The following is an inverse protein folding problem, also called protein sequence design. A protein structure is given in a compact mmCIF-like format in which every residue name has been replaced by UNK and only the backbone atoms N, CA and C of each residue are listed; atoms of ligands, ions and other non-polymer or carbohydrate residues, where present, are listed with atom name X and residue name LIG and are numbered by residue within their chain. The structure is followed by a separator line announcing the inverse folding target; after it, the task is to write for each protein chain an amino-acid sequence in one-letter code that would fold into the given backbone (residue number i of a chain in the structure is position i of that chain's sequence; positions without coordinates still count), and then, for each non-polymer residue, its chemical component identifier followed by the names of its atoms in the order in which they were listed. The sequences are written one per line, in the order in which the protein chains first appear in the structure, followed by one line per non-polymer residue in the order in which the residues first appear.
data_IF_419836069427
#
_entry.id   IF_419836069427
#
_cell.length_a   1.000
_cell.length_b   1.000
_cell.length_c   1.000
_cell.angle_alpha   90.00
_cell.angle_beta   90.00
_cell.angle_gamma   90.00
#
_symmetry.space_group_name_H-M   'P 1'
#
loop_
_entity.id
_entity.type
_entity.pdbx_description
1 polymer ?
#
# COMPACT_ATOMS: atom_id res chain seq x y z
N UNK A 1 -12.95 -9.25 15.59
CA UNK A 1 -12.55 -10.57 16.37
C UNK A 1 -12.52 -11.11 15.33
N UNK A 2 -11.35 -11.68 14.55
CA UNK A 2 -10.97 -12.55 13.25
C UNK A 2 -10.61 -13.89 14.13
N UNK A 3 -10.95 -14.96 13.98
CA UNK A 3 -10.10 -16.15 13.94
C UNK A 3 -9.57 -16.53 12.92
N UNK A 4 -8.10 -16.31 13.20
CA UNK A 4 -7.59 -17.36 11.62
C UNK A 4 -7.29 -18.76 11.80
N UNK A 5 -7.75 -19.66 11.39
CA UNK A 5 -7.95 -21.29 10.74
C UNK A 5 -6.29 -21.89 10.30
N UNK A 6 -5.30 -22.62 11.46
CA UNK A 6 -4.63 -22.94 10.81
C UNK A 6 -4.69 -24.13 9.98
N UNK A 7 -3.57 -24.58 8.66
CA UNK A 7 -3.40 -25.34 7.84
C UNK A 7 -3.17 -26.76 8.43
N UNK A 8 -4.32 -28.21 7.35
CA UNK A 8 -4.07 -29.19 7.52
C UNK A 8 -2.20 -30.09 6.95
N UNK A 9 -1.99 -30.67 8.00
CA UNK A 9 -1.09 -31.79 7.44
C UNK A 9 -1.58 -32.89 6.20
N UNK A 10 -1.01 -33.00 4.78
CA UNK A 10 -0.80 -33.82 3.77
C UNK A 10 0.04 -34.87 4.21
N UNK A 11 -0.24 -36.18 4.34
CA UNK A 11 0.36 -37.50 4.20
C UNK A 11 0.96 -37.51 3.00
N UNK A 12 2.53 -38.10 2.65
CA UNK A 12 2.54 -38.36 1.72
C UNK A 12 2.77 -40.02 1.45
N UNK A 13 2.14 -40.83 0.76
CA UNK A 13 2.56 -42.15 0.69
C UNK A 13 3.94 -42.83 0.12
N UNK A 14 3.61 -44.02 0.81
CA UNK A 14 5.29 -45.12 0.40
C UNK A 14 4.59 -45.96 -0.63
N UNK A 15 5.66 -46.16 -1.83
CA UNK A 15 5.53 -47.63 -2.64
C UNK A 15 6.24 -48.94 -2.03
N UNK A 16 5.29 -49.72 -1.86
CA UNK A 16 5.72 -51.08 -2.00
C UNK A 16 6.37 -51.94 -2.79
N UNK A 17 7.30 -53.01 -2.35
CA UNK A 17 7.42 -53.81 -3.24
C UNK A 17 9.04 -54.31 -3.20
N UNK A 18 9.42 -55.21 -2.12
CA UNK A 18 8.91 -57.03 -2.08
C UNK A 18 9.98 -57.86 -2.69
N UNK A 19 10.98 -57.67 -2.26
CA UNK A 19 11.83 -59.43 -2.58
C UNK A 19 12.76 -59.83 -1.37
N UNK A 20 12.09 -60.84 -1.02
CA UNK A 20 12.44 -61.51 0.13
C UNK A 20 13.84 -62.86 -0.48
N UNK A 21 14.59 -62.60 0.21
CA UNK A 21 15.06 -64.53 0.73
C UNK A 21 16.16 -64.28 1.10
N UNK A 22 16.35 -64.87 3.01
CA UNK A 22 17.13 -65.53 3.60
C UNK A 22 18.78 -65.48 3.47
N UNK A 23 19.54 -65.07 4.54
CA UNK A 23 19.44 -65.77 5.60
C UNK A 23 20.57 -65.14 6.67
N UNK A 24 20.78 -64.88 7.69
CA UNK A 24 21.64 -64.96 8.45
C UNK A 24 21.53 -63.75 9.93
N UNK A 25 20.62 -64.70 10.79
CA UNK A 25 20.78 -64.29 11.73
C UNK A 25 22.40 -64.36 13.12
N UNK A 26 22.81 -63.37 13.78
CA UNK A 26 22.74 -63.02 14.98
C UNK A 26 22.26 -62.04 15.51
N UNK A 27 21.22 -62.01 16.11
CA UNK A 27 21.15 -62.53 18.12
C UNK A 27 21.53 -60.92 18.77
N UNK A 28 21.00 -60.45 19.84
CA UNK A 28 21.45 -59.87 20.75
C UNK A 28 20.69 -58.83 20.90
N UNK A 29 20.09 -58.36 21.44
CA UNK A 29 18.66 -57.12 21.86
C UNK A 29 20.46 -56.40 23.03
N UNK A 30 21.32 -56.14 22.58
CA UNK A 30 21.86 -55.01 23.37
C UNK A 30 21.38 -54.03 23.59
N UNK A 31 21.03 -54.55 25.04
CA UNK A 31 20.26 -52.76 25.63
C UNK A 31 21.30 -52.29 25.26
N UNK A 32 21.84 -50.42 24.60
CA UNK A 32 22.79 -49.96 24.87
C UNK A 32 22.63 -48.92 26.08
N UNK A 33 23.66 -49.81 27.09
CA UNK A 33 23.53 -49.59 28.24
C UNK A 33 24.50 -47.66 27.64
N UNK A 34 24.14 -46.54 28.08
CA UNK A 34 24.78 -45.42 27.92
C UNK A 34 25.80 -45.81 28.50
N UNK A 35 27.39 -45.68 28.03
CA UNK A 35 28.71 -46.18 28.76
C UNK A 35 28.87 -45.07 29.81
N UNK A 36 28.62 -45.30 31.12
CA UNK A 36 28.96 -44.89 32.27
C UNK A 36 30.66 -44.27 31.86
N UNK A 37 30.84 -42.92 31.89
CA UNK A 37 32.07 -42.56 31.98
C UNK A 37 33.14 -43.12 32.84
N UNK A 38 34.27 -43.49 32.34
CA UNK A 38 35.22 -44.37 33.25
C UNK A 38 35.50 -43.00 34.25
N UNK A 39 36.03 -43.51 35.59
CA UNK A 39 36.42 -43.05 36.63
C UNK A 39 37.26 -42.29 36.94
N UNK A 40 38.29 -42.10 35.89
CA UNK A 40 39.77 -41.71 35.63
C UNK A 40 40.14 -40.93 34.44
N UNK A 41 39.30 -40.01 33.83
CA UNK A 41 39.66 -39.34 33.06
C UNK A 41 40.82 -37.90 33.39
N UNK A 42 42.32 -38.13 33.16
CA UNK A 42 43.07 -36.88 33.38
C UNK A 42 42.27 -35.49 33.62
N UNK A 43 42.40 -35.02 34.31
CA UNK A 43 42.16 -33.31 34.32
C UNK A 43 42.36 -32.42 33.00
N UNK A 44 43.84 -33.32 32.58
CA UNK A 44 43.68 -32.73 31.51
C UNK A 44 43.15 -33.07 30.33
N UNK A 45 42.43 -34.19 30.35
CA UNK A 45 41.40 -34.28 29.01
C UNK A 45 40.39 -34.09 29.20
N UNK A 46 39.83 -33.73 30.54
CA UNK A 46 38.73 -33.22 30.85
C UNK A 46 38.65 -31.59 30.49
N UNK A 47 39.68 -30.78 30.75
CA UNK A 47 40.21 -29.28 30.67
C UNK A 47 40.21 -29.54 28.70
N UNK A 48 41.05 -30.06 28.13
CA UNK A 48 40.79 -30.06 26.68
C UNK A 48 39.79 -30.50 26.16
N UNK A 49 38.56 -30.95 26.83
CA UNK A 49 37.17 -31.27 26.07
C UNK A 49 36.64 -29.92 26.59
N UNK A 50 36.13 -29.24 27.11
CA UNK A 50 36.06 -28.03 27.73
C UNK A 50 36.84 -26.90 26.73
N UNK A 51 38.03 -27.36 26.51
CA UNK A 51 38.12 -25.77 25.43
C UNK A 51 37.89 -26.03 23.98
N UNK A 52 38.11 -27.31 23.79
CA UNK A 52 37.16 -27.40 22.68
C UNK A 52 35.78 -27.00 22.43
N UNK A 53 35.06 -27.29 23.54
CA UNK A 53 33.85 -26.76 23.62
C UNK A 53 33.73 -25.39 23.02
N UNK A 54 34.16 -24.84 24.70
CA UNK A 54 34.45 -23.27 24.63
C UNK A 54 34.51 -22.59 23.36
N UNK A 55 35.52 -23.09 22.49
CA UNK A 55 35.64 -22.26 21.01
C UNK A 55 35.00 -22.78 20.25
N UNK A 56 34.43 -23.45 20.24
CA UNK A 56 32.75 -24.18 19.05
C UNK A 56 31.99 -22.74 19.54
N UNK A 57 31.89 -22.69 20.90
CA UNK A 57 30.88 -21.68 21.31
C UNK A 57 31.39 -20.21 20.90
N UNK A 58 33.08 -19.90 21.25
CA UNK A 58 33.09 -18.71 21.07
C UNK A 58 32.95 -18.39 19.72
N UNK A 59 33.34 -19.12 18.69
CA UNK A 59 33.49 -19.22 16.91
C UNK A 59 31.97 -18.58 16.28
N UNK A 60 31.25 -19.96 17.00
CA UNK A 60 29.80 -19.67 16.80
C UNK A 60 29.21 -17.93 17.62
N UNK A 61 29.74 -17.76 18.59
CA UNK A 61 29.07 -16.04 18.76
C UNK A 61 29.80 -15.22 18.44
N UNK A 62 31.27 -15.08 17.81
CA UNK A 62 32.24 -14.32 17.07
C UNK A 62 31.13 -14.48 15.72
N UNK A 63 30.71 -15.64 14.72
CA UNK A 63 30.20 -15.50 13.49
C UNK A 63 28.83 -14.54 13.77
N UNK A 64 28.02 -14.80 14.51
CA UNK A 64 26.70 -14.42 15.02
C UNK A 64 26.77 -13.04 14.74
N UNK A 65 27.46 -12.78 16.14
CA UNK A 65 28.33 -10.99 16.09
C UNK A 65 28.45 -10.39 14.59
N UNK A 66 29.10 -11.17 14.22
CA UNK A 66 29.56 -10.30 12.21
C UNK A 66 28.53 -10.58 11.25
N UNK A 67 27.64 -11.52 11.35
CA UNK A 67 26.10 -11.52 10.72
C UNK A 67 25.02 -9.90 11.34
N UNK A 68 25.21 -10.16 12.61
CA UNK A 68 24.06 -9.12 13.11
C UNK A 68 24.70 -7.80 13.11
N UNK A 69 25.77 -7.03 13.22
CA UNK A 69 26.92 -6.14 13.05
C UNK A 69 26.39 -5.86 11.43
N UNK A 70 26.81 -6.97 10.45
CA UNK A 70 26.41 -6.61 9.09
C UNK A 70 24.71 -6.11 8.61
N UNK A 71 24.29 -6.90 9.03
CA UNK A 71 22.32 -6.99 8.72
C UNK A 71 22.36 -5.53 9.75
N UNK A 72 22.97 -5.28 10.73
CA UNK A 72 22.24 -3.83 11.32
C UNK A 72 23.03 -2.37 10.64
N UNK A 73 24.27 -2.56 10.00
CA UNK A 73 24.65 -1.58 8.99
C UNK A 73 23.77 -1.57 7.91
N UNK A 74 23.70 -2.55 6.81
CA UNK A 74 22.54 -2.44 5.50
C UNK A 74 21.53 -2.19 6.18
N UNK A 75 20.56 -2.21 7.00
CA UNK A 75 19.34 -1.98 7.45
C UNK A 75 19.52 -0.15 7.32
N UNK A 76 20.44 -0.10 8.25
CA UNK A 76 20.49 1.39 8.40
C UNK A 76 20.75 2.33 7.24
N UNK A 77 21.67 2.02 6.47
CA UNK A 77 21.99 2.61 5.50
C UNK A 77 20.90 2.80 4.63
N UNK A 78 20.05 1.23 4.07
CA UNK A 78 19.07 1.09 3.57
C UNK A 78 17.92 2.18 3.77
N UNK A 79 17.80 2.13 5.21
CA UNK A 79 16.90 3.40 6.03
C UNK A 79 16.84 4.35 5.93
N UNK A 80 18.24 5.09 5.78
CA UNK A 80 18.37 6.36 5.52
C UNK A 80 17.92 6.67 4.14
N UNK A 81 18.49 5.84 3.08
CA UNK A 81 18.38 6.12 1.93
C UNK A 81 16.51 6.24 1.54
N UNK A 82 16.11 5.18 1.92
CA UNK A 82 14.36 5.75 2.21
C UNK A 82 14.04 6.45 2.45
N UNK A 83 14.28 6.88 3.60
CA UNK A 83 13.92 8.32 4.40
C UNK A 83 14.47 9.62 3.60
N UNK A 84 15.67 9.65 2.87
CA UNK A 84 16.01 10.79 2.25
C UNK A 84 14.59 10.69 1.06
N UNK A 85 15.10 9.63 0.21
CA UNK A 85 14.02 9.68 -1.03
C UNK A 85 12.50 9.60 -0.43
N UNK A 86 12.24 9.55 0.75
CA UNK A 86 10.69 9.79 1.05
C UNK A 86 10.36 11.30 2.09
N UNK A 87 11.37 12.10 2.07
CA UNK A 87 11.23 13.49 2.29
C UNK A 87 11.40 14.07 1.16
N UNK A 88 12.15 14.19 -0.39
CA UNK A 88 12.35 14.56 -1.08
C UNK A 88 11.10 14.17 -1.91
N UNK A 89 10.52 13.17 -2.08
CA UNK A 89 9.24 12.65 -2.90
C UNK A 89 7.74 13.70 -1.77
N UNK A 90 7.92 13.72 -1.31
CA UNK A 90 6.78 14.11 0.17
C UNK A 90 7.36 15.61 -0.20
N UNK A 91 8.26 16.37 -0.37
CA UNK A 91 8.15 17.95 -0.72
C UNK A 91 8.02 17.56 -2.39
N UNK A 92 8.33 17.23 -3.23
CA UNK A 92 7.88 17.65 -4.75
C UNK A 92 6.03 17.34 -4.85
N UNK A 93 5.58 16.32 -4.13
CA UNK A 93 4.19 15.88 -3.89
C UNK A 93 3.50 17.63 -3.35
N UNK A 94 4.05 17.78 -1.99
CA UNK A 94 3.04 19.08 -1.44
C UNK A 94 3.49 20.11 -2.34
N UNK A 95 4.58 20.23 -3.03
CA UNK A 95 4.63 21.20 -3.95
C UNK A 95 3.64 21.64 -4.84
N UNK A 96 3.28 19.95 -5.79
CA UNK A 96 2.26 20.07 -6.86
C UNK A 96 1.01 19.74 -6.01
N UNK A 97 0.53 19.62 -5.20
CA UNK A 97 -0.64 19.71 -4.60
C UNK A 97 -1.02 20.96 -4.29
N UNK A 98 -0.04 22.23 -4.12
CA UNK A 98 0.17 23.71 -3.61
C UNK A 98 -0.59 24.10 -4.85
N UNK A 99 -0.10 23.99 -5.82
CA UNK A 99 0.02 24.24 -7.38
C UNK A 99 -1.60 23.76 -7.73
N UNK A 100 -1.94 22.65 -7.47
CA UNK A 100 -3.50 22.36 -8.06
C UNK A 100 -4.56 22.83 -7.46
N UNK A 101 -4.31 23.20 -5.61
CA UNK A 101 -4.99 23.76 -5.35
C UNK A 101 -5.28 25.40 -5.48
N UNK A 102 -3.88 26.14 -5.64
CA UNK A 102 -4.13 27.37 -6.20
C UNK A 102 -4.84 27.80 -7.85
N UNK A 103 -4.81 26.41 -8.56
CA UNK A 103 -5.26 26.05 -9.57
C UNK A 103 -6.87 26.25 -9.37
N UNK A 104 -7.06 25.85 -8.44
CA UNK A 104 -8.37 25.09 -8.41
C UNK A 104 -9.42 26.11 -7.95
N UNK A 105 -8.79 26.87 -6.36
CA UNK A 105 -9.11 27.89 -6.09
C UNK A 105 -9.67 29.60 -7.06
N UNK A 106 -8.50 29.24 -8.26
CA UNK A 106 -8.30 30.72 -8.66
C UNK A 106 -9.71 30.44 -10.01
N UNK A 107 -9.93 29.34 -10.44
CA UNK A 107 -10.93 28.55 -11.72
C UNK A 107 -12.38 28.92 -10.64
N UNK A 108 -12.46 28.18 -9.46
CA UNK A 108 -13.66 28.42 -9.06
C UNK A 108 -13.90 30.28 -8.82
N UNK A 109 -12.68 30.87 -8.60
CA UNK A 109 -13.46 32.58 -8.29
C UNK A 109 -13.55 32.97 -9.61
N UNK A 110 -12.62 32.82 -10.48
CA UNK A 110 -12.72 32.75 -12.22
C UNK A 110 -14.84 32.41 -12.59
N UNK A 111 -14.69 31.31 -11.75
CA UNK A 111 -16.43 30.87 -12.53
C UNK A 111 -17.25 31.46 -11.78
N UNK A 112 -17.24 32.10 -10.41
CA UNK A 112 -18.29 32.81 -10.00
C UNK A 112 -18.09 33.96 -10.39
N UNK A 113 -16.90 34.34 -10.31
CA UNK A 113 -16.83 36.25 -10.98
C UNK A 113 -17.63 36.55 -12.18
N UNK A 114 -16.99 35.72 -13.29
CA UNK A 114 -17.94 35.37 -14.82
C UNK A 114 -19.39 35.16 -14.39
N UNK A 115 -20.08 33.87 -13.77
CA UNK A 115 -21.29 33.64 -13.48
C UNK A 115 -22.21 35.08 -13.00
N UNK A 116 -21.98 35.91 -12.20
CA UNK A 116 -22.05 36.84 -11.56
C UNK A 116 -22.15 37.99 -12.51
N UNK A 117 -20.93 38.57 -13.31
CA UNK A 117 -21.09 38.97 -14.54
C UNK A 117 -21.79 38.86 -15.61
N UNK A 118 -22.00 37.74 -16.39
CA UNK A 118 -22.97 37.16 -16.99
C UNK A 118 -24.55 37.45 -16.40
N UNK A 119 -24.73 36.42 -15.23
CA UNK A 119 -26.35 36.85 -14.40
C UNK A 119 -27.25 38.30 -14.83
N UNK A 120 -26.25 39.20 -14.56
CA UNK A 120 -26.57 40.77 -14.78
C UNK A 120 -27.47 40.97 -16.27
N UNK A 121 -26.48 40.79 -17.77
CA UNK A 121 -27.00 40.96 -18.50
C UNK A 121 -27.89 40.20 -19.07
N UNK A 122 -28.01 39.12 -18.54
CA UNK A 122 -28.80 37.87 -19.14
C UNK A 122 -30.25 38.14 -18.11
N UNK A 123 -30.72 38.53 -17.23
CA UNK A 123 -31.87 38.82 -16.26
C UNK A 123 -32.07 40.22 -17.03
N UNK A 124 -31.57 41.29 -17.24
CA UNK A 124 -31.97 42.84 -18.17
C UNK A 124 -32.30 42.08 -19.56
N UNK A 125 -32.00 41.27 -20.27
CA UNK A 125 -32.88 40.89 -21.62
C UNK A 125 -33.96 39.92 -21.14
N UNK A 126 -33.92 39.10 -20.05
CA UNK A 126 -35.00 38.56 -19.59
C UNK A 126 -36.26 38.96 -19.43
N UNK A 127 -36.05 40.40 -18.50
CA UNK A 127 -36.91 41.57 -18.17
C UNK A 127 -37.21 42.16 -19.28
N UNK A 128 -36.09 42.39 -19.84
CA UNK A 128 -36.55 43.08 -21.55
C UNK A 128 -37.47 42.06 -22.76
N UNK A 129 -37.68 41.21 -22.57
CA UNK A 129 -38.63 40.02 -23.44
C UNK A 129 -39.83 39.96 -22.83
N UNK A 130 -39.80 40.16 -21.06
CA UNK A 130 -41.24 40.10 -20.76
C UNK A 130 -42.11 41.23 -20.49
N UNK A 131 -41.22 42.49 -21.00
CA UNK A 131 -42.32 43.81 -20.91
C UNK A 131 -42.76 43.83 -22.17
N UNK A 132 -42.09 43.24 -23.31
CA UNK A 132 -42.76 43.26 -24.67
C UNK A 132 -44.24 42.21 -24.44
N UNK A 133 -45.46 42.86 -25.26
CA UNK A 133 -46.94 42.46 -24.57
C UNK A 133 -46.89 41.48 -25.95
N UNK A 134 -47.17 40.60 -25.55
CA UNK A 134 -46.78 39.21 -27.02
C UNK A 134 -48.39 39.52 -27.94
N UNK A 135 -49.32 40.21 -27.17
CA UNK A 135 -50.51 40.17 -27.56
C UNK A 135 -50.21 41.51 -28.83
N UNK A 136 -49.70 41.92 -28.73
CA UNK A 136 -49.32 42.97 -29.92
C UNK A 136 -48.42 42.68 -31.12
N UNK A 137 -48.14 41.73 -30.90
CA UNK A 137 -46.96 41.32 -32.01
C UNK A 137 -48.16 40.34 -33.30
N UNK A 138 -47.58 40.66 -34.32
CA UNK A 138 -48.30 39.87 -35.36
C UNK A 138 -47.77 38.99 -36.26
N UNK A 139 -48.70 37.75 -36.79
CA UNK A 139 -47.50 36.68 -37.42
C UNK A 139 -46.32 35.54 -36.42
N UNK A 140 -45.01 35.34 -37.16
CA UNK A 140 -44.36 34.49 -36.37
C UNK A 140 -43.95 35.21 -35.56
N UNK A 141 -43.47 36.76 -34.94
CA UNK A 141 -42.72 37.43 -34.33
C UNK A 141 -43.17 37.38 -32.54
N UNK A 142 -44.34 36.58 -32.49
CA UNK A 142 -45.02 36.18 -31.37
C UNK A 142 -44.03 34.77 -30.85
N UNK A 143 -43.96 33.69 -31.96
CA UNK A 143 -43.54 32.40 -31.41
C UNK A 143 -41.74 32.67 -31.55
N UNK A 144 -41.46 33.95 -32.18
CA UNK A 144 -39.84 33.93 -32.15
C UNK A 144 -39.86 35.35 -30.72
N UNK A 145 -40.86 35.49 -30.03
CA UNK A 145 -40.29 36.07 -28.57
C UNK A 145 -40.76 34.85 -27.71
N UNK A 146 -41.22 34.14 -27.94
CA UNK A 146 -41.75 32.85 -27.05
C UNK A 146 -40.45 32.04 -26.97
N UNK A 147 -39.95 31.90 -27.93
CA UNK A 147 -39.01 31.48 -27.99
C UNK A 147 -37.61 31.95 -27.33
N UNK A 148 -37.79 33.20 -28.12
CA UNK A 148 -36.15 33.92 -27.13
C UNK A 148 -36.25 33.95 -25.75
N UNK A 149 -37.61 33.78 -24.97
CA UNK A 149 -37.66 34.08 -23.54
C UNK A 149 -37.15 32.78 -23.37
N UNK A 150 -37.66 31.20 -23.96
CA UNK A 150 -37.51 29.86 -23.33
C UNK A 150 -35.52 29.65 -23.22
N UNK A 151 -35.41 30.08 -24.73
CA UNK A 151 -34.07 29.85 -24.65
C UNK A 151 -33.11 31.13 -23.45
N UNK A 152 -33.15 32.25 -23.53
CA UNK A 152 -32.78 32.84 -22.27
C UNK A 152 -32.98 32.20 -21.20
N UNK A 153 -33.78 31.61 -20.57
CA UNK A 153 -34.09 30.67 -18.98
C UNK A 153 -33.19 29.87 -18.92
N UNK A 154 -33.61 29.38 -20.35
CA UNK A 154 -32.23 28.01 -20.31
C UNK A 154 -30.54 27.95 -20.22
N UNK A 155 -30.53 29.12 -21.09
CA UNK A 155 -28.99 29.83 -20.46
C UNK A 155 -28.75 30.07 -19.27
N UNK A 156 -30.10 30.86 -18.51
CA UNK A 156 -29.63 31.43 -17.22
C UNK A 156 -29.18 29.98 -16.24
N UNK A 157 -30.57 29.01 -16.60
CA UNK A 157 -30.29 27.59 -15.43
C UNK A 157 -28.96 27.33 -15.70
N UNK A 158 -28.61 27.12 -16.90
CA UNK A 158 -27.54 26.07 -17.38
C UNK A 158 -26.16 27.19 -16.93
N UNK A 159 -26.11 28.43 -16.56
CA UNK A 159 -25.31 29.45 -16.24
C UNK A 159 -24.63 28.86 -14.82
N UNK A 160 -26.53 29.12 -14.29
CA UNK A 160 -26.56 29.07 -12.40
C UNK A 160 -26.16 27.44 -12.10
N UNK A 161 -26.08 26.25 -12.59
CA UNK A 161 -25.98 24.80 -12.19
C UNK A 161 -24.64 24.91 -12.94
N UNK A 162 -24.12 25.73 -12.93
CA UNK A 162 -22.42 25.35 -13.44
C UNK A 162 -21.87 25.94 -12.17
N UNK A 163 -22.05 26.62 -11.64
CA UNK A 163 -21.88 27.60 -10.25
C UNK A 163 -22.00 26.75 -9.35
#
# INVERSE_FOLDING_TARGET
MVRLRTPRRTRALCPRGSDRLHDGHPGGRGRRRARRPDPLMSDQERIQRLERRLERERRAREEAEQIAERGMRDLWLANQELEARVAARTVDLERSLRAAHMASEAKETFLAELGHELATPLHAVLGLLELIDSDTLAGDDRARLEQAATNARQLADLLFGLI
#
